data_IF_175522474650
#
_entry.id   IF_175522474650
#
_cell.length_a   1.000
_cell.length_b   1.000
_cell.length_c   1.000
_cell.angle_alpha   90.00
_cell.angle_beta   90.00
_cell.angle_gamma   90.00
#
_symmetry.space_group_name_H-M   'P 1'
#
loop_
_entity.id
_entity.type
_entity.pdbx_description
1 polymer ?
#
# COMPACT_ATOMS: atom_id res chain seq x y z
N UNK A 1 -26.97 5.12 10.74
CA UNK A 1 -25.15 4.40 10.66
C UNK A 1 -24.63 5.82 10.56
N UNK A 2 -23.16 5.63 11.09
CA UNK A 2 -22.35 6.88 11.17
C UNK A 2 -21.65 7.48 9.25
N UNK A 3 -21.66 8.61 8.91
CA UNK A 3 -21.27 8.50 7.44
C UNK A 3 -20.18 7.61 7.73
N UNK A 4 -19.22 7.74 8.14
CA UNK A 4 -18.18 6.94 8.07
C UNK A 4 -18.91 5.30 8.02
N UNK A 5 -19.71 4.66 8.32
CA UNK A 5 -20.15 3.40 8.14
C UNK A 5 -21.14 3.07 6.77
N UNK A 6 -21.43 4.37 6.49
CA UNK A 6 -22.08 4.50 4.77
C UNK A 6 -20.85 4.35 3.95
N UNK A 7 -20.09 5.50 4.17
CA UNK A 7 -18.86 5.59 2.82
C UNK A 7 -17.96 3.89 3.16
N UNK A 8 -17.64 3.71 3.91
CA UNK A 8 -17.13 2.64 4.15
C UNK A 8 -18.20 1.20 3.62
N UNK A 9 -19.29 0.72 3.68
CA UNK A 9 -19.81 0.03 2.96
C UNK A 9 -20.07 0.34 1.32
N UNK A 10 -20.36 1.63 0.94
CA UNK A 10 -20.59 2.09 -0.05
C UNK A 10 -18.69 1.59 -0.77
N UNK A 11 -17.94 2.19 -0.65
CA UNK A 11 -16.65 1.47 -0.69
C UNK A 11 -16.18 0.39 -0.82
N UNK A 12 -16.67 -1.17 -0.12
CA UNK A 12 -16.44 -2.14 -0.28
C UNK A 12 -17.69 -2.92 -1.48
N UNK A 13 -18.80 -2.26 -1.02
CA UNK A 13 -19.74 -2.66 -2.37
C UNK A 13 -19.26 -2.47 -3.89
N UNK A 14 -18.98 -1.60 -3.93
CA UNK A 14 -18.06 -1.07 -5.13
C UNK A 14 -16.86 -2.04 -5.37
N UNK A 15 -15.82 -2.65 -4.88
CA UNK A 15 -14.66 -3.43 -4.80
C UNK A 15 -15.74 -4.73 -5.36
N UNK A 16 -16.43 -5.11 -4.10
CA UNK A 16 -17.11 -6.64 -4.52
C UNK A 16 -17.62 -6.79 -5.97
N UNK A 17 -18.55 -5.46 -6.57
CA UNK A 17 -18.84 -5.16 -7.69
C UNK A 17 -17.92 -5.56 -8.94
N UNK A 18 -16.52 -4.76 -8.71
CA UNK A 18 -15.88 -4.87 -9.80
C UNK A 18 -14.69 -6.11 -9.92
N UNK A 19 -14.57 -6.54 -8.34
CA UNK A 19 -14.17 -7.96 -8.53
C UNK A 19 -14.94 -9.08 -8.80
N UNK A 20 -16.33 -9.31 -8.94
CA UNK A 20 -17.63 -10.19 -9.83
C UNK A 20 -17.07 -9.88 -10.61
N UNK A 21 -17.50 -8.94 -11.14
CA UNK A 21 -17.34 -8.39 -12.73
C UNK A 21 -15.89 -8.61 -13.29
N UNK A 22 -14.81 -9.26 -12.90
CA UNK A 22 -13.75 -9.38 -13.28
C UNK A 22 -13.42 -11.37 -13.07
N UNK A 23 -14.72 -12.04 -12.55
CA UNK A 23 -14.23 -13.40 -12.18
C UNK A 23 -13.54 -13.50 -11.07
N UNK A 24 -13.80 -12.74 -10.61
CA UNK A 24 -13.02 -12.62 -9.05
C UNK A 24 -13.97 -12.71 -7.82
N UNK A 25 -13.43 -13.16 -6.39
CA UNK A 25 -13.79 -13.13 -5.22
C UNK A 25 -14.09 -11.23 -4.24
N UNK A 26 -14.66 -10.60 -3.96
CA UNK A 26 -14.69 -9.34 -3.27
C UNK A 26 -13.31 -9.81 -2.13
N UNK A 27 -13.27 -10.59 -1.35
CA UNK A 27 -11.86 -11.05 -0.45
C UNK A 27 -10.77 -11.49 -0.88
N UNK A 28 -10.47 -11.58 -2.34
CA UNK A 28 -9.11 -11.33 -3.27
C UNK A 28 -8.66 -9.80 -3.18
N UNK A 29 -9.33 -8.95 -2.62
CA UNK A 29 -8.87 -7.38 -2.88
C UNK A 29 -9.19 -7.00 -1.33
N UNK A 30 -7.67 -6.84 -0.92
CA UNK A 30 -7.23 -5.87 0.27
C UNK A 30 -7.59 -3.98 0.24
N UNK A 31 -8.57 -3.72 0.87
CA UNK A 31 -8.65 -2.54 1.41
C UNK A 31 -7.85 -1.50 2.12
N UNK A 32 -7.10 -0.92 1.49
CA UNK A 32 -6.17 0.13 2.69
C UNK A 32 -6.74 1.43 2.72
N UNK A 33 -7.32 1.92 3.54
CA UNK A 33 -7.49 2.87 4.31
C UNK A 33 -6.98 4.31 4.55
N UNK A 34 -6.50 4.98 3.65
CA UNK A 34 -5.35 6.05 3.62
C UNK A 34 -5.81 7.06 4.25
N UNK A 35 -5.40 7.12 5.45
CA UNK A 35 -5.94 8.29 6.64
C UNK A 35 -4.70 9.34 6.77
N UNK A 36 -3.69 9.74 5.70
CA UNK A 36 -2.80 10.57 5.63
C UNK A 36 -3.84 12.16 5.98
N UNK A 37 -2.96 12.60 6.99
CA UNK A 37 -3.74 14.37 6.84
C UNK A 37 -4.99 14.58 8.13
N UNK A 38 -5.59 13.36 8.24
CA UNK A 38 -6.78 13.09 9.10
C UNK A 38 -6.22 12.59 10.36
N UNK A 39 -6.91 13.07 11.86
CA UNK A 39 -6.62 12.92 13.08
C UNK A 39 -7.27 11.59 13.69
N UNK A 40 -6.19 11.17 15.00
CA UNK A 40 -6.73 9.47 15.28
C UNK A 40 -8.40 9.14 15.58
N UNK A 41 -8.95 10.63 15.62
CA UNK A 41 -10.64 10.39 16.15
C UNK A 41 -11.27 9.36 14.72
N UNK A 42 -10.92 10.23 13.74
CA UNK A 42 -11.67 10.00 12.16
C UNK A 42 -10.83 8.42 11.82
N UNK A 43 -9.50 7.98 12.13
CA UNK A 43 -9.26 6.68 12.23
C UNK A 43 -10.11 5.68 12.97
N UNK A 44 -10.59 6.35 14.56
CA UNK A 44 -11.23 5.48 15.41
C UNK A 44 -12.47 5.22 14.65
N UNK A 45 -13.29 6.32 14.15
CA UNK A 45 -14.72 6.31 13.52
C UNK A 45 -14.72 4.41 12.42
N UNK A 46 -13.55 4.40 11.88
CA UNK A 46 -13.56 3.31 10.73
C UNK A 46 -13.19 2.07 11.08
N UNK A 47 -12.47 2.31 12.41
CA UNK A 47 -12.03 0.65 13.32
C UNK A 47 -13.37 0.27 14.41
N UNK A 48 -14.05 1.53 14.52
CA UNK A 48 -15.61 1.20 15.15
C UNK A 48 -16.55 0.31 14.77
N UNK A 49 -16.51 0.62 12.96
CA UNK A 49 -17.14 0.16 12.08
C UNK A 49 -16.12 -1.26 11.07
N UNK A 50 -15.30 -1.45 11.54
CA UNK A 50 -14.76 -2.44 11.34
C UNK A 50 -13.77 -2.37 10.05
N UNK A 51 -13.37 -1.38 10.26
CA UNK A 51 -11.81 -0.89 8.93
C UNK A 51 -10.95 -1.78 9.94
N UNK A 52 -10.13 -2.47 9.32
CA UNK A 52 -8.69 -2.52 10.18
C UNK A 52 -7.37 -2.33 9.79
N UNK A 53 -7.07 -2.26 8.20
CA UNK A 53 -6.15 -1.65 7.34
C UNK A 53 -5.90 -0.56 7.02
N UNK A 54 -4.83 0.35 7.32
CA UNK A 54 -4.48 1.61 6.87
C UNK A 54 -3.27 1.90 6.70
N UNK A 55 -3.24 3.07 5.59
CA UNK A 55 -1.99 3.84 5.17
C UNK A 55 -1.62 5.39 5.57
N UNK A 56 -0.44 5.27 5.87
CA UNK A 56 0.04 6.52 5.76
C UNK A 56 1.35 6.70 4.89
N UNK A 57 1.87 7.90 4.86
CA UNK A 57 2.72 8.38 3.81
C UNK A 57 4.00 8.73 4.58
N UNK A 58 4.01 9.58 5.89
CA UNK A 58 4.70 9.70 7.01
C UNK A 58 5.06 8.94 8.11
N UNK A 59 6.40 8.32 8.60
CA UNK A 59 6.09 7.78 9.86
C UNK A 59 6.32 8.74 10.89
N UNK A 60 6.61 9.97 10.87
CA UNK A 60 6.15 11.26 11.65
C UNK A 60 5.02 11.41 12.11
N UNK A 61 3.92 11.29 11.28
CA UNK A 61 2.77 11.45 11.35
C UNK A 61 2.17 9.78 12.34
N UNK A 62 2.50 8.93 10.79
CA UNK A 62 2.30 7.83 12.12
C UNK A 62 2.19 7.53 13.39
N UNK A 63 3.56 7.83 13.90
CA UNK A 63 3.61 7.97 15.13
C UNK A 63 3.08 8.76 16.24
N UNK A 64 2.54 9.60 15.47
CA UNK A 64 1.52 10.73 16.39
C UNK A 64 0.17 9.76 16.87
N UNK A 65 -0.14 8.98 15.74
CA UNK A 65 -1.43 8.59 15.50
C UNK A 65 -1.23 6.85 16.25
N UNK A 66 -0.77 5.89 15.66
CA UNK A 66 -1.13 4.52 15.27
C UNK A 66 -0.37 4.47 16.85
N UNK A 67 0.40 4.38 17.78
CA UNK A 67 0.46 4.03 18.55
C UNK A 67 -0.31 3.55 19.85
N UNK A 68 -0.99 4.38 19.94
CA UNK A 68 -2.66 4.57 21.06
C UNK A 68 -4.06 3.44 20.24
N UNK A 69 -3.54 3.61 19.00
CA UNK A 69 -5.06 2.95 18.40
C UNK A 69 -4.42 1.55 18.17
N UNK A 70 -3.59 1.20 18.12
CA UNK A 70 -2.84 -0.55 17.69
C UNK A 70 -3.32 -0.72 19.49
N UNK A 71 -2.83 -0.20 20.56
CA UNK A 71 -2.76 -0.66 21.44
C UNK A 71 -4.37 -1.10 22.12
N UNK A 72 -5.51 -0.37 21.42
CA UNK A 72 -6.94 -0.61 21.52
C UNK A 72 -7.44 -1.69 20.58
N UNK A 73 -6.94 -1.73 19.78
CA UNK A 73 -7.19 -2.74 18.46
C UNK A 73 -5.87 -3.01 18.08
N UNK A 74 -5.72 -4.87 18.62
CA UNK A 74 -4.23 -5.40 18.53
C UNK A 74 -4.71 -5.67 16.98
N UNK A 75 -5.67 -6.20 16.29
CA UNK A 75 -5.30 -6.66 14.97
C UNK A 75 -5.57 -5.59 13.87
N UNK A 76 -5.36 -4.24 14.26
CA UNK A 76 -4.77 -2.80 13.08
C UNK A 76 -3.67 -3.19 12.46
N UNK A 77 -3.98 -3.31 11.25
CA UNK A 77 -2.69 -3.55 10.42
C UNK A 77 -2.05 -2.39 9.53
N UNK A 78 -1.20 -1.65 10.29
CA UNK A 78 -0.69 -0.34 9.37
C UNK A 78 0.03 -0.75 8.00
N UNK A 79 -0.18 -0.11 6.90
CA UNK A 79 1.24 -0.05 5.38
C UNK A 79 1.90 1.54 5.57
N UNK A 80 2.81 1.57 5.27
CA UNK A 80 3.67 2.72 4.96
C UNK A 80 3.52 2.54 3.07
N UNK A 81 2.73 3.55 2.88
CA UNK A 81 2.56 3.85 1.25
C UNK A 81 3.45 4.74 0.73
N UNK A 82 3.56 5.82 1.34
CA UNK A 82 4.35 6.79 0.94
C UNK A 82 6.18 6.70 1.00
N UNK A 83 6.56 7.68 0.35
CA UNK A 83 8.05 7.36 0.44
C UNK A 83 9.31 7.41 2.10
N UNK A 84 9.83 6.49 1.71
CA UNK A 84 10.53 6.10 3.23
C UNK A 84 12.20 6.79 2.84
N UNK A 85 12.45 7.55 3.95
CA UNK A 85 13.94 8.18 4.28
C UNK A 85 14.97 6.61 4.50
N UNK A 86 15.89 6.44 4.49
CA UNK A 86 16.67 5.79 5.05
C UNK A 86 16.94 6.08 6.43
N UNK A 87 17.21 7.09 6.96
CA UNK A 87 17.54 7.52 8.19
C UNK A 87 15.98 7.17 9.57
N UNK A 88 14.61 7.38 8.44
CA UNK A 88 13.74 6.69 8.91
C UNK A 88 13.06 5.13 8.80
N UNK A 89 13.83 4.63 8.14
CA UNK A 89 13.80 2.80 8.35
C UNK A 89 13.68 2.26 9.86
N UNK A 90 14.28 2.60 10.83
CA UNK A 90 14.14 1.92 11.81
C UNK A 90 13.00 1.79 12.86
N UNK A 91 11.91 3.32 12.39
CA UNK A 91 10.77 3.95 13.07
C UNK A 91 9.92 3.51 11.74
N UNK A 92 10.15 3.34 10.91
CA UNK A 92 9.20 2.61 9.87
C UNK A 92 9.18 0.99 10.18
N UNK A 93 10.36 0.07 10.66
CA UNK A 93 10.36 -1.44 10.71
C UNK A 93 9.28 -1.59 12.12
N UNK A 94 10.03 -0.36 13.34
CA UNK A 94 9.02 -0.47 14.54
C UNK A 94 7.39 -0.16 14.27
N UNK A 95 6.95 0.32 13.79
CA UNK A 95 5.48 0.78 13.60
C UNK A 95 4.91 0.00 12.40
N UNK A 96 4.89 0.21 11.27
CA UNK A 96 4.37 -0.63 10.65
C UNK A 96 4.16 -2.10 10.44
N UNK A 97 3.35 -2.73 10.02
CA UNK A 97 3.20 -4.42 9.95
C UNK A 97 3.57 -4.50 7.96
N UNK A 98 3.53 -3.59 7.06
CA UNK A 98 3.90 -3.82 5.86
C UNK A 98 4.63 -2.30 4.83
N UNK A 99 5.32 -2.68 4.48
CA UNK A 99 6.23 -1.36 3.42
C UNK A 99 5.65 -1.79 2.24
N UNK A 100 5.10 -0.24 1.69
CA UNK A 100 4.71 -0.56 0.01
C UNK A 100 5.65 -0.06 -0.51
N UNK A 101 6.90 0.64 -0.43
CA UNK A 101 7.83 1.68 -1.01
C UNK A 101 9.18 1.78 -1.36
N UNK A 102 9.44 0.23 -1.21
CA UNK A 102 10.77 -0.28 -1.68
C UNK A 102 11.36 0.07 -3.10
N UNK A 103 12.17 1.29 -3.69
CA UNK A 103 12.20 1.71 -4.32
C UNK A 103 13.98 1.65 -4.93
N UNK A 104 14.61 1.00 -4.22
CA UNK A 104 16.43 1.49 -4.50
C UNK A 104 16.95 0.55 -3.22
N UNK A 105 18.58 -0.08 -3.74
CA UNK A 105 19.00 -0.57 -3.16
C UNK A 105 19.48 -0.02 -2.13
N UNK A 106 19.68 1.27 -1.69
CA UNK A 106 20.07 1.24 -0.41
C UNK A 106 19.38 1.65 0.14
N UNK A 107 17.51 1.43 0.34
CA UNK A 107 16.58 1.45 1.15
C UNK A 107 16.51 -0.07 1.42
N UNK A 108 16.95 -0.88 0.44
CA UNK A 108 16.57 -1.99 1.12
C UNK A 108 17.27 -3.07 1.77
N UNK A 109 18.62 -2.44 1.55
CA UNK A 109 19.97 -2.97 2.75
C UNK A 109 19.98 -2.57 3.93
N UNK A 110 19.17 -1.29 4.06
CA UNK A 110 18.99 -0.82 5.37
C UNK A 110 17.60 -1.13 5.81
N UNK A 111 16.55 -1.84 5.34
CA UNK A 111 15.32 -2.45 6.07
C UNK A 111 16.01 -3.73 6.26
N UNK A 112 16.59 -4.87 5.65
CA UNK A 112 17.26 -5.88 5.77
C UNK A 112 17.61 -5.30 7.12
N UNK A 113 18.81 -4.64 7.67
CA UNK A 113 19.53 -4.58 8.74
C UNK A 113 18.80 -4.51 10.16
N UNK A 114 17.65 -3.50 9.97
CA UNK A 114 16.71 -2.76 10.84
C UNK A 114 15.81 -4.10 10.86
N UNK A 115 15.17 -5.00 10.01
CA UNK A 115 14.41 -6.09 10.34
C UNK A 115 15.08 -6.98 11.03
N UNK A 116 16.20 -7.32 10.76
CA UNK A 116 17.73 -8.46 11.68
C UNK A 116 17.42 -8.22 13.18
N UNK A 117 17.90 -6.70 13.23
CA UNK A 117 17.79 -5.97 14.55
C UNK A 117 16.77 -6.24 15.41
N UNK A 118 15.47 -5.79 14.91
CA UNK A 118 14.43 -6.09 16.02
C UNK A 118 13.74 -7.65 16.04
N UNK A 119 13.99 -8.01 14.65
CA UNK A 119 13.74 -9.73 14.64
C UNK A 119 12.02 -9.60 14.19
N UNK A 120 11.22 -8.78 13.64
CA UNK A 120 10.40 -8.01 13.13
C UNK A 120 10.35 -8.51 11.35
N UNK A 121 9.82 -8.33 10.57
CA UNK A 121 10.19 -8.83 9.19
C UNK A 121 8.58 -8.31 8.48
N UNK A 122 8.51 -7.22 8.54
CA UNK A 122 7.24 -6.22 8.53
C UNK A 122 7.52 -7.07 6.35
N UNK A 123 6.16 -7.30 5.70
CA UNK A 123 5.42 -7.40 4.10
C UNK A 123 6.30 -6.55 3.47
N UNK A 124 6.74 -6.55 2.51
CA UNK A 124 7.20 -5.22 1.66
C UNK A 124 6.75 -5.28 -0.17
N UNK A 125 6.53 -4.33 -0.50
CA UNK A 125 6.19 -4.43 -1.84
C UNK A 125 7.20 -3.18 -2.22
N UNK A 126 7.98 -3.95 -3.89
CA UNK A 126 8.30 -2.94 -4.28
C UNK A 126 7.67 -1.87 -5.19
N UNK A 127 8.10 -0.78 -4.93
CA UNK A 127 7.64 0.32 -5.82
C UNK A 127 8.03 0.45 -7.44
N UNK A 128 7.15 0.61 -8.07
CA UNK A 128 7.57 0.95 -9.52
C UNK A 128 7.10 2.02 -9.91
N UNK A 129 8.08 2.66 -10.97
CA UNK A 129 7.31 4.22 -11.47
C UNK A 129 7.26 3.43 -13.11
N UNK A 130 6.12 3.29 -13.13
CA UNK A 130 5.52 2.94 -14.26
C UNK A 130 5.16 3.67 -15.26
N UNK A 131 5.40 4.76 -15.14
CA UNK A 131 5.16 6.44 -15.99
C UNK A 131 6.92 6.47 -16.51
N UNK A 132 7.82 6.06 -15.68
CA UNK A 132 9.25 6.27 -15.85
C UNK A 132 9.30 8.38 -15.73
N UNK A 133 8.29 8.48 -14.81
CA UNK A 133 8.71 10.26 -14.37
C UNK A 133 10.10 10.31 -13.53
N UNK A 134 11.13 11.29 -14.27
CA UNK A 134 12.39 11.09 -13.01
C UNK A 134 12.24 11.99 -11.65
N UNK A 135 11.13 12.65 -11.44
CA UNK A 135 10.87 13.39 -10.50
C UNK A 135 9.67 12.35 -9.40
N UNK A 136 9.52 11.18 -9.84
CA UNK A 136 8.53 10.10 -9.14
C UNK A 136 9.37 8.87 -8.33
N UNK A 137 9.16 8.67 -7.44
CA UNK A 137 9.80 7.53 -6.60
C UNK A 137 9.46 6.29 -7.32
N UNK A 138 10.06 4.83 -7.27
CA UNK A 138 9.77 3.99 -7.88
C UNK A 138 11.07 3.68 -8.88
N UNK A 139 11.61 2.09 -8.63
CA UNK A 139 12.53 1.23 -9.59
C UNK A 139 11.85 1.67 -10.96
N UNK A 140 12.33 1.75 -12.11
CA UNK A 140 12.04 1.66 -13.08
C UNK A 140 11.66 0.35 -14.00
N UNK A 141 11.03 0.24 -14.64
CA UNK A 141 10.23 -0.92 -15.47
C UNK A 141 11.46 -1.89 -15.97
N UNK A 142 12.36 -1.25 -16.55
CA UNK A 142 13.72 -2.45 -16.99
C UNK A 142 14.39 -2.90 -16.33
N UNK A 143 14.77 -2.05 -14.64
CA UNK A 143 15.55 -2.53 -13.79
C UNK A 143 14.46 -3.36 -13.05
N UNK A 144 13.70 -3.95 -12.63
CA UNK A 144 12.75 -4.43 -11.88
C UNK A 144 12.95 -5.39 -11.58
N UNK A 145 13.47 -6.35 -12.31
CA UNK A 145 13.36 -8.11 -12.58
C UNK A 145 15.19 -8.07 -11.58
N UNK A 146 15.83 -7.30 -12.20
CA UNK A 146 17.20 -7.45 -10.92
C UNK A 146 17.02 -6.72 -9.50
N UNK A 147 16.46 -5.95 -9.43
CA UNK A 147 16.04 -5.32 -8.06
C UNK A 147 15.50 -6.14 -7.36
N UNK A 148 14.16 -7.11 -7.98
CA UNK A 148 13.65 -8.30 -7.34
C UNK A 148 14.50 -9.06 -6.70
N UNK A 149 15.42 -9.90 -7.41
CA UNK A 149 16.04 -10.78 -7.45
C UNK A 149 17.17 -10.25 -6.20
N UNK A 150 17.49 -9.10 -6.17
CA UNK A 150 18.66 -8.63 -5.06
C UNK A 150 18.00 -8.43 -3.59
N UNK A 151 16.47 -7.97 -4.08
CA UNK A 151 15.52 -7.56 -2.41
C UNK A 151 15.61 -9.31 -2.21
N UNK A 152 14.96 -10.38 -2.91
CA UNK A 152 15.19 -11.43 -2.46
C UNK A 152 16.51 -12.06 -2.04
N UNK A 153 17.73 -12.33 -3.15
CA UNK A 153 18.30 -13.36 -2.91
C UNK A 153 19.85 -12.46 -1.86
N UNK A 154 19.81 -11.10 -2.11
CA UNK A 154 20.82 -10.67 -1.31
C UNK A 154 20.34 -9.86 -0.16
N UNK A 155 19.25 -8.93 -0.03
CA UNK A 155 19.01 -8.50 1.25
C UNK A 155 17.87 -9.18 1.82
N UNK A 156 17.19 -10.52 1.38
CA UNK A 156 16.64 -11.02 2.30
C UNK A 156 15.02 -10.73 2.83
N UNK A 157 14.78 -9.17 1.78
CA UNK A 157 13.29 -9.41 2.23
C UNK A 157 12.23 -10.11 1.73
N UNK A 158 11.41 -9.88 2.93
CA UNK A 158 9.79 -10.60 2.72
C UNK A 158 9.69 -9.71 1.28
N UNK A 159 9.73 -9.24 -0.02
CA UNK A 159 8.83 -9.40 -0.94
C UNK A 159 7.91 -9.69 -1.64
N UNK A 160 6.94 -9.66 -1.37
CA UNK A 160 5.16 -10.39 -1.27
C UNK A 160 4.70 -9.81 -2.59
N UNK A 161 4.94 -8.24 -3.63
CA UNK A 161 4.46 -7.81 -3.98
C UNK A 161 5.00 -6.21 -4.97
N UNK A 162 4.38 -6.07 -6.01
CA UNK A 162 4.39 -4.67 -6.60
C UNK A 162 3.53 -3.92 -6.03
N UNK A 163 4.09 -2.52 -6.19
CA UNK A 163 3.31 -1.35 -5.91
C UNK A 163 3.23 -0.22 -7.30
N UNK A 164 2.46 1.04 -7.39
CA UNK A 164 2.03 1.66 -8.57
C UNK A 164 1.49 2.92 -7.95
N UNK A 165 1.90 4.19 -8.68
CA UNK A 165 0.92 5.07 -8.55
C UNK A 165 1.10 6.04 -10.12
N UNK A 166 0.47 5.64 -10.97
CA UNK A 166 0.32 6.27 -12.25
C UNK A 166 0.25 7.62 -12.57
N UNK A 167 1.31 7.71 -13.34
CA UNK A 167 0.83 9.55 -14.54
C UNK A 167 -0.61 9.56 -13.95
N UNK A 168 -0.71 11.51 -13.71
CA UNK A 168 -1.96 11.57 -13.43
C UNK A 168 -2.90 12.32 -14.76
N UNK A 169 -2.23 11.98 -16.04
CA UNK A 169 -2.20 12.07 -17.09
C UNK A 169 -2.12 11.12 -18.55
N UNK A 170 -1.61 9.99 -17.67
CA UNK A 170 -2.27 8.63 -18.41
C UNK A 170 -3.15 7.93 -18.26
N UNK A 171 -3.41 7.39 -18.95
CA UNK A 171 -4.73 6.01 -18.75
C UNK A 171 -3.98 5.00 -17.89
N UNK A 172 -4.64 5.11 -16.57
CA UNK A 172 -4.13 4.46 -15.29
C UNK A 172 -4.39 2.63 -15.75
N UNK A 173 -5.05 2.50 -16.54
CA UNK A 173 -5.52 1.32 -16.85
C UNK A 173 -4.48 0.51 -17.46
N UNK A 174 -3.51 1.12 -18.53
CA UNK A 174 -2.14 0.41 -19.03
C UNK A 174 -1.65 0.31 -17.95
N UNK A 175 -0.54 0.91 -16.59
CA UNK A 175 -0.41 0.89 -15.84
C UNK A 175 -0.27 0.21 -14.64
N UNK A 176 -1.94 -0.24 -14.70
CA UNK A 176 -2.33 -1.57 -13.84
C UNK A 176 -1.94 -2.81 -14.76
N UNK A 177 -1.96 -2.96 -16.14
CA UNK A 177 -1.84 -4.03 -16.61
C UNK A 177 -0.59 -4.63 -16.26
N UNK A 178 0.38 -3.10 -16.85
CA UNK A 178 1.70 -3.56 -16.90
C UNK A 178 2.50 -4.16 -15.55
N UNK A 179 1.91 -3.00 -14.30
CA UNK A 179 2.51 -3.59 -13.02
C UNK A 179 1.99 -5.53 -12.65
N UNK A 180 0.79 -5.78 -13.19
CA UNK A 180 0.07 -7.00 -12.71
C UNK A 180 0.78 -8.11 -13.79
N UNK A 181 1.33 -7.48 -14.72
CA UNK A 181 2.18 -8.49 -15.76
C UNK A 181 3.62 -8.58 -15.37
N UNK A 182 3.88 -7.62 -14.74
CA UNK A 182 5.60 -7.43 -13.69
C UNK A 182 5.31 -8.25 -12.75
N UNK A 183 4.50 -8.14 -11.61
CA UNK A 183 4.21 -8.89 -10.78
C UNK A 183 4.14 -10.50 -11.08
N UNK A 184 3.42 -10.92 -12.22
CA UNK A 184 3.35 -12.23 -12.66
C UNK A 184 4.42 -13.06 -13.18
N UNK A 185 5.63 -12.37 -13.61
CA UNK A 185 7.11 -12.38 -14.52
C UNK A 185 7.92 -12.42 -13.09
N UNK A 186 7.41 -11.57 -12.09
CA UNK A 186 8.79 -12.05 -11.07
C UNK A 186 8.18 -13.09 -10.06
N UNK A 187 7.03 -13.91 -10.46
CA UNK A 187 6.17 -14.56 -9.23
C UNK A 187 5.44 -14.34 -8.12
N UNK A 188 5.24 -12.79 -7.89
CA UNK A 188 4.22 -12.02 -6.87
C UNK A 188 3.10 -11.76 -7.25
N UNK A 189 2.39 -12.55 -5.69
CA UNK A 189 1.12 -12.79 -6.25
C UNK A 189 0.56 -11.66 -5.92
N UNK A 190 0.81 -10.28 -4.70
CA UNK A 190 0.65 -9.15 -4.61
C UNK A 190 0.24 -8.26 -5.47
N UNK A 191 -0.61 -7.05 -5.64
CA UNK A 191 -0.44 -6.18 -6.37
C UNK A 191 -1.27 -5.22 -6.00
N UNK A 192 -0.32 -3.86 -5.47
CA UNK A 192 -0.91 -2.58 -4.53
C UNK A 192 -1.02 -1.71 -5.84
N UNK A 193 -2.74 -1.68 -6.25
CA UNK A 193 -2.67 -0.13 -7.48
C UNK A 193 -4.04 0.23 -7.20
N UNK A 194 -4.52 1.27 -7.89
CA UNK A 194 -5.66 2.18 -7.24
C UNK A 194 -5.62 2.78 -6.30
N UNK A 195 -7.06 3.92 -6.16
CA UNK A 195 -6.81 4.89 -5.57
C UNK A 195 -8.52 5.26 -6.07
N UNK A 196 -8.90 6.35 -4.86
CA UNK A 196 -10.33 6.95 -4.80
C UNK A 196 -11.01 7.20 -6.41
N UNK A 197 -10.01 7.67 -7.24
CA UNK A 197 -10.56 7.78 -8.48
C UNK A 197 -10.54 6.37 -9.61
N UNK A 198 -10.01 5.49 -9.11
CA UNK A 198 -9.58 4.49 -10.49
C UNK A 198 -9.52 3.17 -9.50
N UNK A 199 -9.76 3.05 -8.41
CA UNK A 199 -9.65 1.27 -7.51
C UNK A 199 -10.34 0.55 -8.32
N UNK A 200 -11.73 0.32 -8.89
CA UNK A 200 -12.37 -0.11 -9.68
C UNK A 200 -11.83 -1.09 -10.60
N UNK A 201 -11.00 0.40 -11.34
CA UNK A 201 -10.82 -0.04 -12.73
C UNK A 201 -9.27 -1.50 -12.33
N UNK A 202 -8.35 -0.93 -11.31
CA UNK A 202 -7.26 -1.35 -10.82
C UNK A 202 -7.91 -2.76 -10.43
N UNK A 203 -8.92 -2.86 -9.52
CA UNK A 203 -9.63 -4.26 -9.26
C UNK A 203 -10.15 -4.84 -10.58
N UNK A 204 -10.61 -4.79 -11.49
CA UNK A 204 -11.06 -4.85 -12.58
C UNK A 204 -9.74 -5.92 -13.23
N UNK A 205 -8.60 -5.01 -13.14
CA UNK A 205 -6.97 -5.53 -13.89
C UNK A 205 -6.02 -6.31 -12.66
N UNK A 206 -6.88 -7.21 -11.59
CA UNK A 206 -5.67 -7.66 -11.08
C UNK A 206 -5.38 -6.93 -9.55
N UNK A 207 -5.75 -6.08 -9.33
CA UNK A 207 -5.46 -5.30 -8.02
C UNK A 207 -5.64 -6.23 -6.81
N UNK A 208 -4.75 -6.78 -5.86
CA UNK A 208 -4.97 -7.58 -4.62
C UNK A 208 -5.08 -6.19 -3.27
N UNK A 209 -4.24 -5.35 -3.59
CA UNK A 209 -4.73 -4.54 -2.63
C UNK A 209 -4.99 -2.46 -3.09
N UNK A 210 -5.86 -2.09 -2.89
CA UNK A 210 -6.80 -0.92 -3.12
C UNK A 210 -6.44 -0.11 -2.30
N UNK A 211 -5.99 1.72 -2.57
CA UNK A 211 -5.67 2.56 -1.54
C UNK A 211 -6.74 3.99 -1.56
N UNK A 212 -7.64 3.78 -0.44
CA UNK A 212 -8.84 4.50 -1.03
C UNK A 212 -8.79 5.56 0.51
N UNK A 213 -8.72 6.62 0.31
CA UNK A 213 -8.72 8.03 1.03
C UNK A 213 -10.12 9.01 0.91
N UNK A 214 -9.95 9.54 0.48
CA UNK A 214 -11.40 10.84 0.05
C UNK A 214 -12.40 10.42 -0.17
N UNK A 215 -12.81 8.98 -0.41
CA UNK A 215 -13.94 8.11 -0.49
C UNK A 215 -14.44 7.70 1.23
N UNK A 216 -13.61 7.73 2.24
CA UNK A 216 -13.63 7.19 3.34
C UNK A 216 -13.16 8.39 4.62
N UNK A 217 -12.74 9.20 4.16
CA UNK A 217 -12.06 10.27 4.86
C UNK A 217 -12.75 11.73 4.48
N UNK A 218 -13.67 11.71 2.94
CA UNK A 218 -14.00 13.07 2.62
C UNK A 218 -12.89 14.17 2.20
N UNK A 219 -13.44 15.02 1.10
CA UNK A 219 -12.12 15.87 0.66
C UNK A 219 -11.26 16.54 1.51
N UNK A 220 -9.77 16.96 1.40
CA UNK A 220 -9.62 18.05 2.48
C UNK A 220 -9.78 18.88 2.36
N UNK A 221 -9.90 19.08 3.83
CA UNK A 221 -9.63 20.93 4.02
C UNK A 221 -8.40 21.43 4.02
#
# INVERSE_FOLDING_TARGET
MSESADDLAEVKRRIAEAAKAAGRQPDDVTLVAVSKTHGPERVRELLEVGQRIFGENRVQEAQEKFPALKADYPDLELHLIGPLQTNKARDADALFDVNQSVDRERLAGVLAKEMERAGKRPACFIQVNTGEEEQKAGILPADLDAFVASCRDVHKLPVVGLMCIPPVDEEAALHFALLHKMAARNGLAKVSMGMSADYETAVRLGATHVRVGSALFGARH
#
